data_IF_391073652524
#
_entry.id   IF_391073652524
#
_cell.length_a   1.000
_cell.length_b   1.000
_cell.length_c   1.000
_cell.angle_alpha   90.00
_cell.angle_beta   90.00
_cell.angle_gamma   90.00
#
_symmetry.space_group_name_H-M   'P 1'
#
loop_
_entity.id
_entity.type
_entity.pdbx_description
1 polymer ?
#
# COMPACT_ATOMS: atom_id res chain seq x y z
N UNK A 1 -12.61 -6.16 -9.39
CA UNK A 1 -11.41 -6.44 -8.37
C UNK A 1 -11.31 -6.95 -7.15
N UNK A 2 -12.43 -6.75 -6.29
CA UNK A 2 -12.78 -7.08 -4.51
C UNK A 2 -12.69 -8.77 -4.72
N UNK A 3 -13.05 -9.57 -5.56
CA UNK A 3 -12.72 -10.71 -5.50
C UNK A 3 -11.39 -11.63 -5.87
N UNK A 4 -10.36 -10.63 -5.84
CA UNK A 4 -9.18 -11.14 -6.02
C UNK A 4 -8.66 -11.14 -4.40
N UNK A 5 -8.92 -10.28 -4.09
CA UNK A 5 -8.08 -9.98 -2.58
C UNK A 5 -9.14 -10.37 -1.34
N UNK A 6 -10.25 -10.41 -1.55
CA UNK A 6 -11.10 -11.23 -0.49
C UNK A 6 -11.97 -12.70 -1.15
N UNK A 7 -11.67 -13.43 -0.18
CA UNK A 7 -12.28 -14.75 -0.01
C UNK A 7 -13.56 -14.79 0.15
N UNK A 8 -14.38 -15.87 -0.70
CA UNK A 8 -15.81 -15.75 -0.40
C UNK A 8 -16.58 -15.16 1.30
N UNK A 9 -16.17 -15.57 2.52
CA UNK A 9 -16.57 -15.24 3.55
C UNK A 9 -16.11 -13.71 3.64
N UNK A 10 -15.55 -13.12 2.68
CA UNK A 10 -15.39 -11.34 2.59
C UNK A 10 -14.04 -11.46 3.45
N UNK A 11 -13.25 -12.65 3.87
CA UNK A 11 -11.74 -12.10 4.61
C UNK A 11 -10.70 -12.10 3.59
N UNK A 12 -9.99 -11.45 3.92
CA UNK A 12 -8.62 -11.13 2.88
C UNK A 12 -7.88 -12.39 2.92
N UNK A 13 -7.40 -13.09 1.58
CA UNK A 13 -7.41 -14.40 1.60
C UNK A 13 -5.79 -14.59 1.78
N UNK A 14 -5.45 -16.03 2.34
CA UNK A 14 -4.04 -16.19 2.98
C UNK A 14 -2.96 -15.42 2.30
N UNK A 15 -3.42 -16.00 0.54
CA UNK A 15 -2.16 -15.70 -0.19
C UNK A 15 -2.01 -13.94 -0.08
N UNK A 16 -2.77 -13.19 -0.24
CA UNK A 16 -2.95 -11.71 -0.24
C UNK A 16 -2.26 -11.13 1.36
N UNK A 17 -2.29 -11.80 2.04
CA UNK A 17 -2.23 -11.80 3.56
C UNK A 17 -0.47 -11.86 3.66
N UNK A 18 -0.29 -12.84 3.13
CA UNK A 18 1.48 -13.24 3.10
C UNK A 18 2.22 -12.29 2.27
N UNK A 19 1.47 -12.42 1.25
CA UNK A 19 1.96 -11.16 -0.16
C UNK A 19 2.34 -9.64 1.16
N UNK A 20 1.35 -8.96 1.63
CA UNK A 20 0.95 -8.30 2.53
C UNK A 20 2.34 -8.27 3.97
N UNK A 21 2.51 -8.97 4.16
CA UNK A 21 3.63 -9.46 5.52
C UNK A 21 4.83 -9.52 4.68
N UNK A 22 5.00 -9.44 3.45
CA UNK A 22 6.43 -9.72 3.06
C UNK A 22 6.88 -8.26 2.19
N UNK A 23 5.94 -7.93 1.64
CA UNK A 23 6.39 -6.69 0.47
C UNK A 23 5.96 -5.64 1.96
N UNK A 24 5.38 -5.59 2.83
CA UNK A 24 5.48 -4.23 3.89
C UNK A 24 6.82 -4.09 4.55
N UNK A 25 7.43 -5.12 5.13
CA UNK A 25 8.99 -5.27 5.83
C UNK A 25 9.51 -4.77 4.85
N UNK A 26 9.49 -4.99 3.64
CA UNK A 26 10.32 -4.91 1.95
C UNK A 26 10.74 -3.75 1.82
N UNK A 27 9.53 -2.72 1.93
CA UNK A 27 9.37 -1.58 0.94
C UNK A 27 9.88 -0.21 2.55
N UNK A 28 9.64 -0.53 3.56
CA UNK A 28 10.42 0.22 4.80
C UNK A 28 11.48 -0.61 4.85
N UNK A 29 12.20 -1.54 4.69
CA UNK A 29 14.13 -1.88 4.75
C UNK A 29 14.07 -1.10 3.49
N UNK A 30 13.60 -0.84 2.44
CA UNK A 30 13.72 0.03 1.22
C UNK A 30 13.75 1.24 1.49
N UNK A 31 12.48 1.66 1.71
CA UNK A 31 12.93 3.04 2.47
C UNK A 31 14.05 3.85 3.58
N UNK A 32 14.09 2.38 4.73
CA UNK A 32 15.41 3.04 5.68
C UNK A 32 16.75 2.79 4.81
N UNK A 33 16.95 2.00 4.08
CA UNK A 33 18.11 1.99 2.77
C UNK A 33 18.07 3.57 2.10
N UNK A 34 17.49 4.05 1.60
CA UNK A 34 17.23 5.10 0.97
C UNK A 34 17.51 6.34 1.74
N UNK A 35 17.41 6.44 3.13
CA UNK A 35 17.22 7.29 3.75
C UNK A 35 16.14 8.56 3.86
N UNK A 36 16.49 9.84 4.14
CA UNK A 36 15.02 10.31 4.66
C UNK A 36 14.40 11.11 3.54
N UNK A 37 14.87 11.21 2.56
CA UNK A 37 14.48 11.85 1.12
C UNK A 37 13.43 11.10 0.78
N UNK A 38 13.56 9.37 0.67
CA UNK A 38 12.97 8.28 0.40
C UNK A 38 11.10 8.65 1.28
N UNK A 39 11.51 8.42 2.39
CA UNK A 39 9.82 8.86 3.39
C UNK A 39 9.41 10.16 2.92
N UNK A 40 10.07 10.96 2.62
CA UNK A 40 9.62 12.11 2.41
C UNK A 40 8.30 12.01 1.01
N UNK A 41 9.32 10.86 0.07
CA UNK A 41 8.79 10.82 -1.92
C UNK A 41 7.36 10.21 -1.51
N UNK A 42 7.42 8.99 -0.36
CA UNK A 42 6.07 8.14 0.08
C UNK A 42 5.42 8.90 0.67
N UNK A 43 5.26 9.84 1.49
CA UNK A 43 4.12 10.54 2.28
C UNK A 43 3.70 11.32 1.06
N UNK A 44 4.63 12.16 0.13
CA UNK A 44 4.01 13.22 -1.34
C UNK A 44 3.23 12.23 -2.01
N UNK A 45 3.43 10.93 -2.19
CA UNK A 45 3.01 9.60 -2.88
C UNK A 45 1.19 9.80 -2.15
N UNK A 46 1.17 9.50 -1.09
CA UNK A 46 0.28 8.95 -0.32
C UNK A 46 -0.63 10.59 -0.30
N UNK A 47 -0.03 11.78 -0.17
CA UNK A 47 -1.13 12.79 0.03
C UNK A 47 -1.36 12.82 -1.50
N UNK A 48 -0.66 12.88 -2.84
CA UNK A 48 -1.35 12.94 -3.79
C UNK A 48 -2.14 12.37 -4.35
N UNK A 49 -1.91 10.78 -3.72
CA UNK A 49 -3.02 10.27 -4.32
C UNK A 49 -4.48 9.75 -3.70
N UNK A 50 -4.33 10.38 -2.40
CA UNK A 50 -5.61 10.51 -1.65
C UNK A 50 -6.10 12.01 -2.28
N UNK A 51 -5.19 13.26 -2.36
CA UNK A 51 -6.05 14.15 -3.35
C UNK A 51 -6.63 14.33 -4.66
N UNK A 52 -6.16 13.25 -5.33
CA UNK A 52 -6.58 12.74 -6.45
C UNK A 52 -7.48 11.99 -6.47
N UNK A 53 -7.91 11.11 -6.04
CA UNK A 53 -8.69 10.26 -5.36
C UNK A 53 -9.62 10.93 -4.81
N UNK A 54 -10.05 12.24 -3.72
CA UNK A 54 -10.94 12.43 -2.97
C UNK A 54 -11.43 13.52 -4.22
N UNK A 55 -10.56 14.26 -5.40
CA UNK A 55 -11.00 15.04 -6.24
C UNK A 55 -12.21 14.67 -7.24
N UNK A 56 -11.95 13.21 -7.61
CA UNK A 56 -12.37 12.45 -8.28
C UNK A 56 -13.57 11.51 -7.81
N UNK A 57 -13.96 11.98 -6.32
CA UNK A 57 -15.11 11.50 -5.78
C UNK A 57 -16.37 12.47 -5.09
N UNK A 58 -15.42 13.66 -6.07
CA UNK A 58 -16.81 15.49 -5.62
C UNK A 58 -17.23 15.55 -6.91
#
# INVERSE_FOLDING_TARGET
MRRFLFDSDGVLRPIVLIALLIIVPVTVLALASWGGWAGMAVIAVIIGSVLVGGIRMG
#
